data_IF_691232344079
#
_entry.id   IF_691232344079
#
_cell.length_a   1.000
_cell.length_b   1.000
_cell.length_c   1.000
_cell.angle_alpha   90.00
_cell.angle_beta   90.00
_cell.angle_gamma   90.00
#
_symmetry.space_group_name_H-M   'P 1'
#
loop_
_entity.id
_entity.type
_entity.pdbx_description
1 polymer ?
#
# COMPACT_ATOMS: atom_id res chain seq x y z
N UNK A 1 -52.83 47.45 3.40
CA UNK A 1 -51.87 47.39 3.94
C UNK A 1 -51.40 46.32 4.89
N UNK A 2 -50.77 45.50 3.87
CA UNK A 2 -50.38 43.54 4.34
C UNK A 2 -48.61 43.83 4.30
N UNK A 3 -48.08 43.54 5.47
CA UNK A 3 -46.58 43.36 5.86
C UNK A 3 -45.91 42.06 5.17
N UNK A 4 -45.15 42.41 4.23
CA UNK A 4 -44.07 41.04 3.92
C UNK A 4 -43.40 40.48 5.04
N UNK A 5 -43.72 39.50 5.79
CA UNK A 5 -43.27 38.93 6.53
C UNK A 5 -41.45 38.14 6.09
N UNK A 6 -40.39 38.89 6.20
CA UNK A 6 -38.91 38.46 5.41
C UNK A 6 -39.02 36.88 6.42
N UNK A 7 -38.73 35.48 5.84
CA UNK A 7 -38.45 34.83 6.58
C UNK A 7 -36.98 35.20 6.58
N UNK A 8 -36.40 35.20 7.12
CA UNK A 8 -34.98 34.69 7.51
C UNK A 8 -34.97 33.69 7.71
N UNK A 9 -33.72 33.16 7.17
CA UNK A 9 -33.67 30.91 7.11
C UNK A 9 -32.04 31.69 7.23
N UNK A 10 -32.02 31.30 8.89
CA UNK A 10 -30.38 31.54 9.27
C UNK A 10 -29.97 29.91 8.67
N UNK A 11 -29.10 30.07 7.77
CA UNK A 11 -27.87 28.47 7.82
C UNK A 11 -27.00 27.79 8.79
N UNK A 12 -27.62 27.46 9.28
CA UNK A 12 -26.82 26.46 10.65
C UNK A 12 -25.94 25.90 9.32
N UNK A 13 -24.58 26.31 9.26
CA UNK A 13 -23.46 25.62 9.01
C UNK A 13 -22.85 24.23 9.76
N UNK A 14 -23.65 23.29 10.00
CA UNK A 14 -23.72 21.99 10.66
C UNK A 14 -23.17 21.27 10.10
N UNK A 15 -21.65 21.23 10.08
CA UNK A 15 -20.52 19.89 10.16
C UNK A 15 -21.07 18.88 9.18
N UNK A 16 -21.10 18.76 8.12
CA UNK A 16 -22.18 17.94 6.86
C UNK A 16 -20.55 17.08 6.21
N UNK A 17 -20.05 16.78 7.02
CA UNK A 17 -18.80 16.10 6.54
C UNK A 17 -18.27 14.71 7.71
N UNK A 18 -19.19 14.74 8.25
CA UNK A 18 -18.78 13.26 9.77
C UNK A 18 -20.22 12.38 9.33
N UNK A 19 -20.90 12.18 8.10
CA UNK A 19 -21.59 11.57 8.09
C UNK A 19 -22.35 10.78 6.54
N UNK A 20 -21.25 10.76 5.92
CA UNK A 20 -21.17 9.22 5.00
C UNK A 20 -21.68 8.13 5.65
N UNK A 21 -22.84 7.91 5.51
CA UNK A 21 -23.84 6.89 6.48
C UNK A 21 -22.72 5.36 6.34
N UNK A 22 -22.38 4.86 7.52
CA UNK A 22 -21.45 4.01 7.71
C UNK A 22 -22.78 3.13 7.36
N UNK A 23 -23.10 2.29 7.01
CA UNK A 23 -24.43 1.13 6.56
C UNK A 23 -23.93 -0.29 7.44
N UNK A 24 -22.59 -0.81 7.54
CA UNK A 24 -22.36 -1.76 8.39
C UNK A 24 -21.61 -1.42 9.31
N UNK A 25 -21.71 -1.98 10.49
CA UNK A 25 -20.50 -1.88 11.72
C UNK A 25 -20.09 -3.78 11.90
N UNK A 26 -19.11 -4.07 12.06
CA UNK A 26 -18.80 -5.28 13.33
C UNK A 26 -18.04 -4.60 14.17
N UNK A 27 -19.02 -4.55 15.04
CA UNK A 27 -18.85 -4.13 16.91
C UNK A 27 -17.43 -4.73 17.74
N UNK A 28 -16.70 -3.66 18.36
CA UNK A 28 -16.14 -4.14 19.29
C UNK A 28 -15.89 -5.28 19.93
N UNK A 29 -15.56 -6.61 20.34
CA UNK A 29 -15.94 -8.00 20.13
C UNK A 29 -16.53 -8.85 19.65
N UNK A 30 -17.50 -8.24 18.84
CA UNK A 30 -17.83 -9.30 17.67
C UNK A 30 -17.05 -10.18 16.50
N UNK A 31 -17.34 -11.28 16.30
CA UNK A 31 -16.18 -11.87 15.57
C UNK A 31 -16.98 -12.38 14.40
N UNK A 32 -16.79 -12.25 13.15
CA UNK A 32 -17.38 -12.23 12.02
C UNK A 32 -16.29 -13.39 11.06
N UNK A 33 -16.63 -14.04 10.51
CA UNK A 33 -16.63 -15.15 9.41
C UNK A 33 -16.95 -15.06 8.41
N UNK A 34 -16.56 -15.24 7.31
CA UNK A 34 -17.21 -15.08 6.01
C UNK A 34 -16.82 -14.40 4.66
N UNK A 35 -17.71 -13.87 3.84
CA UNK A 35 -17.77 -12.88 3.25
C UNK A 35 -18.74 -12.03 3.30
N UNK A 36 -18.12 -10.60 3.18
CA UNK A 36 -18.65 -9.09 3.70
C UNK A 36 -18.89 -8.36 2.27
N UNK A 37 -19.68 -8.05 1.24
CA UNK A 37 -20.14 -7.95 0.39
C UNK A 37 -21.32 -6.53 0.34
N UNK A 38 -20.45 -5.67 0.21
CA UNK A 38 -21.54 -4.04 0.36
C UNK A 38 -21.56 -3.25 -0.41
N UNK A 39 -22.15 -2.17 -1.34
CA UNK A 39 -22.65 -1.30 -1.89
C UNK A 39 -22.41 0.07 -1.20
N UNK A 40 -22.10 0.21 0.43
CA UNK A 40 -21.61 1.28 0.95
C UNK A 40 -20.32 1.15 1.87
N UNK A 41 -20.59 2.18 2.56
CA UNK A 41 -19.45 2.10 4.04
C UNK A 41 -19.28 0.59 4.94
N UNK A 42 -18.63 0.59 4.98
CA UNK A 42 -17.72 -0.74 5.92
C UNK A 42 -17.03 0.07 7.08
N UNK A 43 -17.13 -0.62 8.30
CA UNK A 43 -16.34 -0.06 9.52
C UNK A 43 -16.33 -1.55 10.43
N UNK A 44 -15.06 -1.79 10.31
CA UNK A 44 -14.89 -2.84 11.64
C UNK A 44 -13.98 -2.59 12.66
N UNK A 45 -14.56 -2.62 14.03
CA UNK A 45 -14.04 -2.62 15.22
C UNK A 45 -13.78 -3.58 15.77
N UNK A 46 -14.44 -4.85 15.56
CA UNK A 46 -14.02 -6.20 15.83
C UNK A 46 -12.82 -7.29 15.13
N UNK A 47 -12.72 -8.53 15.58
CA UNK A 47 -12.60 -9.72 15.18
C UNK A 47 -13.50 -9.79 13.28
N UNK A 48 -12.48 -10.12 12.60
CA UNK A 48 -12.72 -10.10 10.92
C UNK A 48 -12.28 -11.55 10.24
N UNK A 49 -12.56 -12.38 9.72
CA UNK A 49 -12.09 -13.01 9.04
C UNK A 49 -12.33 -14.06 7.65
N UNK A 50 -11.93 -13.54 6.51
CA UNK A 50 -12.27 -14.30 5.49
C UNK A 50 -12.13 -12.80 4.23
N UNK A 51 -13.01 -12.37 3.40
CA UNK A 51 -13.13 -11.51 2.22
C UNK A 51 -14.15 -10.53 2.54
N UNK A 52 -13.42 -8.94 2.45
CA UNK A 52 -14.22 -7.68 2.30
C UNK A 52 -14.02 -7.04 0.81
N UNK A 53 -15.28 -7.41 0.47
CA UNK A 53 -15.56 -6.44 -1.26
C UNK A 53 -16.67 -5.28 -0.97
N UNK A 54 -16.26 -4.13 -1.46
CA UNK A 54 -16.67 -3.09 -0.59
C UNK A 54 -16.57 -1.92 -2.13
N UNK A 55 -17.75 -1.44 -2.59
CA UNK A 55 -17.62 -0.40 -3.90
C UNK A 55 -17.68 0.77 -3.17
N UNK A 56 -17.52 1.12 -2.00
CA UNK A 56 -17.40 2.12 -1.39
C UNK A 56 -15.52 2.32 -0.27
N UNK A 57 -15.61 2.58 0.57
CA UNK A 57 -14.53 2.84 2.01
C UNK A 57 -14.94 1.92 2.98
N UNK A 58 -14.11 1.54 3.00
CA UNK A 58 -13.78 0.36 4.30
C UNK A 58 -12.69 0.81 5.19
N UNK A 59 -13.36 0.74 6.77
CA UNK A 59 -12.29 1.76 7.79
C UNK A 59 -12.53 0.24 8.85
N UNK A 60 -11.10 -0.02 8.94
CA UNK A 60 -10.55 -0.58 10.10
C UNK A 60 -10.28 -0.22 11.42
N UNK A 61 -11.02 0.11 12.30
CA UNK A 61 -10.80 0.95 13.82
C UNK A 61 -9.80 0.59 14.16
N UNK A 62 -9.34 1.31 15.65
CA UNK A 62 -7.90 0.85 16.42
C UNK A 62 -8.25 -0.58 17.00
N UNK A 63 -9.28 -0.90 17.00
CA UNK A 63 -9.68 -2.38 17.67
C UNK A 63 -10.19 -3.38 17.11
N UNK A 64 -10.25 -2.95 15.56
CA UNK A 64 -10.31 -3.81 14.15
C UNK A 64 -9.27 -4.75 14.20
N UNK A 65 -9.27 -6.17 14.23
CA UNK A 65 -8.43 -7.16 13.51
C UNK A 65 -8.97 -8.05 12.53
N UNK A 66 -8.50 -8.20 11.53
CA UNK A 66 -9.00 -8.21 10.31
C UNK A 66 -8.01 -9.58 9.25
N UNK A 67 -8.12 -10.67 9.05
CA UNK A 67 -7.45 -11.28 8.54
C UNK A 67 -8.38 -11.65 7.26
N UNK A 68 -7.96 -11.07 6.20
CA UNK A 68 -9.10 -10.87 5.11
C UNK A 68 -8.32 -10.45 3.84
N UNK A 69 -8.37 -11.10 3.09
CA UNK A 69 -8.14 -10.05 1.67
C UNK A 69 -9.94 -8.85 1.53
N UNK A 70 -8.97 -7.25 1.49
CA UNK A 70 -10.02 -6.28 1.11
C UNK A 70 -10.07 -5.93 0.03
N UNK A 71 -10.73 -5.98 -0.56
CA UNK A 71 -11.25 -4.79 -2.05
C UNK A 71 -12.24 -3.59 -1.99
N UNK A 72 -11.62 -2.30 -2.20
CA UNK A 72 -12.43 -1.66 -2.24
C UNK A 72 -11.71 -0.10 -2.42
N UNK A 73 -12.98 0.48 -2.87
CA UNK A 73 -12.45 2.16 -3.28
C UNK A 73 -11.84 2.77 -2.31
N UNK A 74 -12.19 2.87 -1.31
CA UNK A 74 -10.54 3.43 -0.47
C UNK A 74 -10.92 2.78 0.93
N UNK A 75 -9.52 2.71 1.59
CA UNK A 75 -9.24 1.55 2.48
C UNK A 75 -8.81 2.45 3.74
N UNK A 76 -9.02 2.61 4.76
CA UNK A 76 -8.27 3.30 6.05
C UNK A 76 -7.96 2.53 7.09
N UNK A 77 -7.11 2.28 7.71
CA UNK A 77 -6.58 1.39 8.17
C UNK A 77 -5.85 2.22 9.96
N UNK A 78 -6.57 2.27 10.97
CA UNK A 78 -6.29 2.09 12.46
C UNK A 78 -6.05 0.69 13.29
N UNK A 79 -6.56 -0.24 12.59
CA UNK A 79 -6.29 -1.37 13.52
C UNK A 79 -5.16 -2.16 12.58
N UNK A 80 -5.60 -3.45 12.99
CA UNK A 80 -4.43 -4.50 12.50
C UNK A 80 -5.05 -5.51 11.28
N UNK A 81 -4.17 -5.48 10.17
CA UNK A 81 -4.78 -6.01 9.13
C UNK A 81 -3.27 -7.35 8.43
N UNK A 82 -4.28 -8.54 8.18
CA UNK A 82 -3.34 -9.40 8.10
C UNK A 82 -4.06 -9.83 6.38
N UNK A 83 -3.11 -9.75 5.30
CA UNK A 83 -3.92 -10.15 3.70
C UNK A 83 -4.06 -9.14 3.01
N UNK A 84 -3.60 -9.25 1.78
CA UNK A 84 -3.94 -8.41 0.80
C UNK A 84 -4.75 -7.20 0.69
N UNK A 85 -4.84 -5.79 0.38
CA UNK A 85 -5.44 -4.69 0.55
C UNK A 85 -5.36 -4.15 -0.90
N UNK A 86 -6.54 -4.19 -1.70
CA UNK A 86 -6.61 -3.38 -2.89
C UNK A 86 -7.64 -2.53 -2.65
N UNK A 87 -7.24 -1.41 -3.20
CA UNK A 87 -7.69 -0.14 -3.27
C UNK A 87 -8.16 0.72 -4.54
N UNK A 88 -9.36 0.94 -5.37
CA UNK A 88 -9.35 1.50 -6.54
C UNK A 88 -9.08 2.74 -6.56
N UNK A 89 -9.17 3.65 -5.28
CA UNK A 89 -8.18 5.09 -5.59
C UNK A 89 -7.15 5.20 -4.39
N UNK A 90 -7.49 5.27 -3.20
CA UNK A 90 -6.41 5.57 -2.06
C UNK A 90 -6.75 4.74 -0.65
N UNK A 91 -5.65 4.58 -0.17
CA UNK A 91 -5.54 3.59 0.96
C UNK A 91 -4.95 4.71 2.29
N UNK A 92 -5.68 4.82 3.38
CA UNK A 92 -4.45 5.60 4.33
C UNK A 92 -4.41 4.68 5.42
N UNK A 93 -3.12 4.68 6.00
CA UNK A 93 -2.85 4.26 7.36
C UNK A 93 -2.69 4.92 8.38
N UNK A 94 -3.15 4.98 9.02
CA UNK A 94 -3.01 5.90 10.60
C UNK A 94 -1.98 5.41 10.99
N UNK A 95 -1.31 6.06 12.14
CA UNK A 95 -0.31 6.24 13.09
C UNK A 95 -0.31 4.67 14.21
N UNK A 96 -1.57 4.13 14.52
CA UNK A 96 -1.55 2.83 14.96
C UNK A 96 -1.96 1.84 13.48
N UNK A 97 -2.13 1.97 12.82
CA UNK A 97 -2.50 1.29 11.84
C UNK A 97 -1.27 -0.18 11.65
N UNK A 98 -1.24 -1.49 10.95
CA UNK A 98 -0.77 -2.31 10.64
C UNK A 98 -1.60 -2.97 9.50
N UNK A 99 -0.32 -2.85 8.63
CA UNK A 99 -0.99 -3.98 7.55
C UNK A 99 0.38 -5.30 7.32
N UNK A 100 0.37 -6.27 7.12
CA UNK A 100 0.92 -7.25 6.70
C UNK A 100 0.51 -8.42 5.77
N UNK A 101 0.94 -7.74 4.34
CA UNK A 101 0.34 -8.56 3.80
C UNK A 101 0.45 -7.18 1.92
N UNK A 102 0.28 -7.81 0.99
CA UNK A 102 0.33 -6.75 -0.12
C UNK A 102 -0.88 -6.01 -0.95
N UNK A 103 0.35 -4.30 -0.63
CA UNK A 103 -0.76 -3.30 -1.58
C UNK A 103 -0.88 -3.33 -2.57
N UNK A 104 -1.73 -3.03 -3.34
CA UNK A 104 -2.29 -2.52 -4.24
C UNK A 104 -3.38 -1.16 -3.95
N UNK A 105 -3.14 0.03 -4.55
CA UNK A 105 -4.02 1.46 -5.19
C UNK A 105 -3.27 2.07 -5.76
N UNK A 106 -4.28 3.20 -6.22
CA UNK A 106 -3.27 4.96 -7.09
C UNK A 106 -2.99 5.80 -6.28
N UNK A 107 -2.99 5.93 -5.09
CA UNK A 107 -2.80 7.04 -3.68
C UNK A 107 -2.78 6.41 -2.79
N UNK A 108 -1.25 6.40 -1.90
CA UNK A 108 -1.08 6.02 -0.46
C UNK A 108 -0.72 7.44 0.87
N UNK A 109 -1.60 7.44 1.18
CA UNK A 109 -1.30 8.19 2.43
C UNK A 109 -0.74 6.80 4.00
N UNK A 110 0.55 7.45 4.59
CA UNK A 110 1.11 6.74 6.05
C UNK A 110 1.55 8.06 6.42
N UNK A 111 0.63 7.62 7.66
CA UNK A 111 1.13 8.18 8.75
C UNK A 111 2.39 7.95 9.79
N UNK A 112 3.23 8.61 10.37
CA UNK A 112 4.20 8.45 11.05
C UNK A 112 3.72 7.52 12.61
N UNK A 113 4.56 6.48 12.50
CA UNK A 113 4.37 5.19 13.22
C UNK A 113 3.51 4.03 12.70
N UNK A 114 2.83 3.84 11.62
CA UNK A 114 2.16 3.08 11.23
C UNK A 114 3.34 2.25 10.91
N UNK A 115 2.75 0.68 10.38
CA UNK A 115 3.88 -0.34 10.06
C UNK A 115 2.98 -1.06 8.67
N UNK A 116 3.74 -1.12 7.73
CA UNK A 116 3.69 -1.82 6.52
C UNK A 116 4.94 -3.06 6.03
N UNK A 117 4.02 -4.63 6.06
CA UNK A 117 5.20 -5.36 5.64
C UNK A 117 4.67 -6.11 4.86
N UNK A 118 5.31 -5.90 3.33
CA UNK A 118 4.77 -6.38 2.03
C UNK A 118 5.12 -5.81 1.44
N UNK A 119 4.89 -6.42 -0.07
CA UNK A 119 4.88 -5.43 -1.87
C UNK A 119 3.90 -4.74 -1.51
N UNK A 120 4.11 -3.62 -2.31
CA UNK A 120 3.30 -2.13 -2.31
C UNK A 120 3.56 -1.72 -4.17
N UNK A 121 2.28 -1.72 -4.83
CA UNK A 121 1.78 -1.49 -5.72
C UNK A 121 1.17 0.07 -5.76
N UNK A 122 2.29 1.03 -5.90
CA UNK A 122 1.19 2.44 -6.13
C UNK A 122 1.13 3.36 -7.25
N UNK A 123 0.18 3.63 -7.99
CA UNK A 123 0.21 4.34 -9.09
C UNK A 123 -0.85 4.60 -10.28
N UNK A 124 -1.33 5.12 -11.19
CA UNK A 124 -2.29 5.22 -12.08
C UNK A 124 -1.84 4.37 -13.41
N UNK A 125 -1.78 2.96 -12.77
CA UNK A 125 -1.16 2.11 -13.52
C UNK A 125 -0.07 2.21 -13.82
N UNK A 126 0.69 0.87 -14.59
CA UNK A 126 1.61 1.17 -15.28
C UNK A 126 2.14 2.64 -15.90
N UNK A 127 2.77 3.53 -15.41
CA UNK A 127 3.66 4.14 -15.47
C UNK A 127 4.92 3.69 -17.33
N UNK A 128 3.89 4.27 -18.16
CA UNK A 128 4.77 3.54 -19.53
C UNK A 128 6.29 5.15 -19.66
N UNK A 129 7.01 4.96 -18.42
CA UNK A 129 8.02 6.45 -18.52
C UNK A 129 9.42 5.20 -19.34
N UNK A 130 9.51 5.93 -20.39
CA UNK A 130 10.75 5.55 -21.51
C UNK A 130 11.72 5.34 -20.51
N UNK A 131 12.41 4.19 -20.60
CA UNK A 131 13.75 4.05 -19.63
C UNK A 131 14.69 5.39 -19.86
N UNK A 132 14.22 6.63 -20.48
CA UNK A 132 15.05 7.65 -21.29
C UNK A 132 14.72 8.92 -19.51
N UNK A 133 13.13 8.85 -19.67
CA UNK A 133 12.79 9.58 -18.69
C UNK A 133 13.07 9.57 -16.74
N UNK A 134 13.82 8.52 -16.66
CA UNK A 134 13.93 8.28 -15.34
C UNK A 134 15.98 8.73 -15.07
N UNK A 135 16.52 8.83 -16.03
CA UNK A 135 17.76 9.39 -16.16
C UNK A 135 18.19 10.67 -15.66
N UNK A 136 17.31 11.03 -14.61
CA UNK A 136 18.31 12.74 -13.82
C UNK A 136 19.66 12.92 -14.12
N UNK A 137 20.42 12.15 -13.81
CA UNK A 137 22.10 12.62 -13.04
C UNK A 137 23.10 10.52 -14.07
N UNK A 138 23.16 11.32 -15.47
CA UNK A 138 24.34 10.86 -16.07
C UNK A 138 25.14 12.02 -16.70
N UNK A 139 26.04 12.18 -15.88
CA UNK A 139 27.51 12.91 -16.72
C UNK A 139 28.76 13.11 -15.37
N UNK A 140 29.81 13.73 -16.26
CA UNK A 140 30.90 13.66 -15.44
C UNK A 140 30.81 15.56 -14.79
N UNK A 141 30.74 15.88 -13.56
CA UNK A 141 30.37 17.28 -13.15
C UNK A 141 32.17 17.74 -12.57
N UNK A 142 32.21 18.59 -13.74
CA UNK A 142 33.54 19.55 -13.31
C UNK A 142 33.43 20.52 -11.94
N UNK A 143 33.96 19.68 -10.72
CA UNK A 143 33.53 20.91 -9.32
C UNK A 143 34.49 22.11 -9.18
N UNK A 144 35.54 21.79 -9.64
CA UNK A 144 36.71 22.98 -9.95
C UNK A 144 37.79 22.54 -10.72
N UNK A 145 39.04 23.14 -10.64
CA UNK A 145 40.02 22.70 -11.91
C UNK A 145 40.59 21.39 -11.66
N UNK A 146 40.85 20.74 -10.03
CA UNK A 146 41.22 19.42 -9.73
C UNK A 146 40.24 18.18 -9.35
N UNK A 147 38.76 18.40 -9.39
CA UNK A 147 37.55 17.70 -8.77
C UNK A 147 36.92 17.10 -9.96
N UNK A 148 36.85 16.25 -10.33
CA UNK A 148 35.71 15.69 -11.50
C UNK A 148 34.87 14.82 -11.01
N UNK A 149 33.63 15.02 -10.26
CA UNK A 149 32.74 13.90 -9.77
C UNK A 149 32.26 12.69 -11.25
N UNK A 150 32.75 11.78 -11.69
CA UNK A 150 31.89 10.61 -12.64
C UNK A 150 30.56 9.71 -11.71
N UNK A 151 29.58 10.34 -12.10
CA UNK A 151 28.82 9.02 -11.89
C UNK A 151 28.78 8.06 -12.92
N UNK A 152 28.73 6.54 -12.50
CA UNK A 152 29.18 5.54 -13.33
C UNK A 152 27.67 4.82 -13.70
N UNK A 153 27.43 5.00 -14.83
CA UNK A 153 26.10 4.56 -15.24
C UNK A 153 25.45 2.74 -15.34
N UNK A 154 25.75 2.40 -14.04
CA UNK A 154 25.72 0.80 -13.42
C UNK A 154 24.51 0.21 -13.27
N UNK A 155 23.78 0.79 -14.53
CA UNK A 155 22.62 -0.88 -14.81
C UNK A 155 22.05 -1.18 -16.38
N UNK A 156 23.12 -2.12 -17.02
CA UNK A 156 22.99 -2.53 -17.84
C UNK A 156 22.38 -4.38 -17.87
N UNK A 157 20.78 -4.40 -17.55
CA UNK A 157 20.52 -5.60 -17.86
C UNK A 157 20.54 -6.13 -19.25
N UNK A 158 21.49 -7.49 -18.97
CA UNK A 158 21.64 -8.16 -20.03
C UNK A 158 20.70 -9.21 -20.74
N UNK A 159 19.36 -8.95 -21.33
CA UNK A 159 18.73 -10.12 -21.70
C UNK A 159 19.14 -11.19 -22.64
N UNK A 160 19.74 -12.11 -21.64
CA UNK A 160 20.35 -13.11 -21.96
C UNK A 160 18.79 -14.32 -22.56
N UNK A 161 18.26 -14.74 -23.55
CA UNK A 161 17.04 -15.58 -23.81
C UNK A 161 17.61 -16.83 -23.31
N UNK A 162 16.57 -17.36 -22.64
CA UNK A 162 16.82 -19.09 -21.70
C UNK A 162 15.75 -19.93 -22.74
N UNK A 163 16.46 -19.81 -24.26
CA UNK A 163 16.14 -21.56 -25.01
C UNK A 163 16.87 -22.31 -24.82
N UNK A 164 16.54 -23.35 -24.23
CA UNK A 164 17.48 -24.71 -24.83
C UNK A 164 18.85 -25.19 -24.35
N UNK A 165 19.28 -25.56 -23.48
CA UNK A 165 19.77 -27.01 -23.76
C UNK A 165 21.15 -27.34 -24.57
N UNK A 166 22.15 -27.43 -23.78
CA UNK A 166 22.48 -28.94 -24.39
C UNK A 166 23.81 -28.76 -23.68
N UNK A 167 24.46 -29.85 -23.21
CA UNK A 167 25.82 -30.49 -22.19
C UNK A 167 26.76 -30.21 -22.03
N UNK A 168 28.39 -30.37 -21.40
CA UNK A 168 27.94 -31.45 -20.50
C UNK A 168 28.99 -31.06 -19.36
N UNK A 169 29.63 -32.04 -18.74
CA UNK A 169 30.78 -31.95 -17.72
C UNK A 169 31.78 -30.78 -17.49
N UNK A 170 32.05 -30.19 -16.79
CA UNK A 170 33.14 -30.35 -15.78
C UNK A 170 32.80 -29.61 -14.23
N UNK A 171 33.80 -30.34 -13.34
CA UNK A 171 33.59 -30.03 -12.12
C UNK A 171 35.17 -29.35 -11.60
N UNK A 172 35.00 -27.96 -11.28
CA UNK A 172 36.01 -28.06 -10.24
C UNK A 172 35.42 -26.73 -8.43
N UNK A 173 35.21 -27.78 -7.43
CA UNK A 173 35.44 -27.07 -6.20
C UNK A 173 36.31 -26.60 -5.75
N UNK A 174 36.62 -25.37 -5.50
CA UNK A 174 37.89 -25.23 -4.45
C UNK A 174 37.74 -25.00 -3.06
N UNK A 175 38.02 -25.87 -2.22
CA UNK A 175 37.89 -26.05 -0.80
C UNK A 175 38.60 -25.32 -0.33
N UNK A 176 38.61 -24.14 0.91
CA UNK A 176 39.38 -24.26 1.59
C UNK A 176 39.09 -23.70 2.58
N UNK A 177 38.51 -24.68 4.12
CA UNK A 177 38.58 -24.09 5.34
C UNK A 177 38.98 -25.27 6.28
N UNK A 178 40.14 -25.48 6.76
CA UNK A 178 40.76 -26.21 7.71
C UNK A 178 40.59 -26.00 8.92
N UNK A 179 40.20 -26.89 9.63
CA UNK A 179 40.53 -27.30 11.42
C UNK A 179 41.00 -28.75 11.59
N UNK A 180 42.19 -28.17 11.94
CA UNK A 180 43.32 -28.88 12.90
C UNK A 180 43.48 -28.19 14.38
N UNK A 181 43.70 -28.96 15.33
CA UNK A 181 43.15 -30.05 15.64
C UNK A 181 42.55 -29.84 16.80
N UNK A 182 42.70 -30.21 18.42
CA UNK A 182 43.63 -31.09 18.74
C UNK A 182 43.43 -31.00 20.06
N UNK A 183 42.75 -32.28 20.98
CA UNK A 183 43.79 -33.91 20.56
C UNK A 183 42.73 -34.32 19.27
#
# INVERSE_FOLDING_TARGET
MLNLLVIKRDRKVGSSLLSDEVKTIVGKGDFFKGELVSSNFIRVDGDFLGTINSTKRVVIGDTGRVKSNINANEVVVSGIVLGNVHANNKIKVFQSGCIIGNISCKSIEVEEGAIIDGYMNVGIGSLNFSEKDVLIYTGSYKVDENILIEVNKGMKWENQNKETCVRENDKYLFNDVRKMDED
#
